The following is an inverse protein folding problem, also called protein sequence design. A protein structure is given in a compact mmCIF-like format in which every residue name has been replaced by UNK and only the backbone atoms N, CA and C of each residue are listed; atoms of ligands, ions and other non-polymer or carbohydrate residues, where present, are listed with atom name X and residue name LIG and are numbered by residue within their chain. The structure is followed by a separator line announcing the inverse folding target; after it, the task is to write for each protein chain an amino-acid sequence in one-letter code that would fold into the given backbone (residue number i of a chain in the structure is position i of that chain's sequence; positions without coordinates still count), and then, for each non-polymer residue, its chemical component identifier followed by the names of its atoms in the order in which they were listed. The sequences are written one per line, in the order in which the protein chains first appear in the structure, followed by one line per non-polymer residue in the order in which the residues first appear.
data_IF_716192205860
#
_entry.id   IF_716192205860
#
_cell.length_a   1.000
_cell.length_b   1.000
_cell.length_c   1.000
_cell.angle_alpha   90.00
_cell.angle_beta   90.00
_cell.angle_gamma   90.00
#
_symmetry.space_group_name_H-M   'P 1'
#
loop_
_entity.id
_entity.type
_entity.pdbx_description
1 polymer ?
#
# COMPACT_ATOMS: atom_id res chain seq x y z
N UNK A 1 -52.74 21.47 14.06
CA UNK A 1 -51.60 20.81 13.56
C UNK A 1 -52.58 19.00 14.22
N UNK A 2 -53.05 18.35 13.07
CA UNK A 2 -53.72 16.49 13.61
C UNK A 2 -52.86 15.81 14.77
N UNK A 3 -53.34 15.00 15.66
CA UNK A 3 -52.97 14.49 16.57
C UNK A 3 -51.84 13.23 15.53
N UNK A 4 -52.35 13.08 14.35
CA UNK A 4 -51.75 11.85 13.61
C UNK A 4 -50.63 12.45 13.05
N UNK A 5 -50.44 13.88 12.36
CA UNK A 5 -49.06 14.24 11.88
C UNK A 5 -48.08 14.35 12.98
N UNK A 6 -48.43 14.39 14.37
CA UNK A 6 -47.12 14.47 15.41
C UNK A 6 -46.84 13.07 15.44
N UNK A 7 -47.90 11.99 15.16
CA UNK A 7 -47.03 10.74 15.49
C UNK A 7 -46.11 10.33 14.25
N UNK A 8 -46.58 10.46 13.54
CA UNK A 8 -45.90 10.36 11.86
C UNK A 8 -44.84 10.87 12.03
N UNK A 9 -44.64 12.11 12.22
CA UNK A 9 -43.73 12.89 12.58
C UNK A 9 -42.26 12.33 13.42
N UNK A 10 -42.69 11.61 14.16
CA UNK A 10 -42.13 11.16 15.49
C UNK A 10 -41.24 9.75 15.02
N UNK A 11 -42.06 8.73 14.39
CA UNK A 11 -41.45 7.84 14.22
C UNK A 11 -40.48 8.15 12.81
N UNK A 12 -40.43 8.92 11.93
CA UNK A 12 -39.87 9.44 10.99
C UNK A 12 -38.69 9.76 11.43
N UNK A 13 -38.31 10.48 12.72
CA UNK A 13 -37.24 10.98 12.94
C UNK A 13 -36.39 9.80 13.93
N UNK A 14 -37.29 9.13 14.92
CA UNK A 14 -36.72 7.86 15.42
C UNK A 14 -36.13 7.18 14.59
N UNK A 15 -36.80 6.70 13.22
CA UNK A 15 -36.28 5.24 12.22
C UNK A 15 -34.90 6.04 11.76
N UNK A 16 -34.77 7.43 11.55
CA UNK A 16 -34.12 8.36 10.55
C UNK A 16 -32.63 8.72 11.80
N UNK A 17 -33.07 8.95 12.90
CA UNK A 17 -32.33 8.35 14.65
C UNK A 17 -31.18 6.94 14.29
N UNK A 18 -31.91 5.97 14.72
CA UNK A 18 -31.68 4.57 14.52
C UNK A 18 -30.45 4.33 13.54
N UNK A 19 -31.09 4.85 12.53
CA UNK A 19 -30.50 4.36 11.50
C UNK A 19 -29.09 5.57 11.12
N UNK A 20 -29.08 6.24 11.11
CA UNK A 20 -28.06 7.26 11.53
C UNK A 20 -26.64 6.62 12.40
N UNK A 21 -27.62 6.24 13.49
CA UNK A 21 -26.62 5.52 14.58
C UNK A 21 -25.92 4.09 14.18
N UNK A 22 -26.94 3.47 13.48
CA UNK A 22 -26.37 2.10 13.05
C UNK A 22 -25.51 2.50 12.40
N UNK A 23 -25.68 3.31 11.25
CA UNK A 23 -24.72 3.72 10.13
C UNK A 23 -23.44 4.09 10.37
N UNK A 24 -23.23 5.23 11.25
CA UNK A 24 -22.26 5.96 11.68
C UNK A 24 -21.41 4.61 12.51
N UNK A 25 -21.90 3.89 13.29
CA UNK A 25 -21.30 2.67 14.16
C UNK A 25 -20.41 2.02 13.39
N UNK A 26 -21.74 1.80 12.33
CA UNK A 26 -21.24 0.17 11.55
C UNK A 26 -19.91 0.93 10.84
N UNK A 27 -19.59 1.76 10.55
CA UNK A 27 -18.54 2.88 10.06
C UNK A 27 -17.09 3.35 10.27
N UNK A 28 -17.84 3.46 12.14
CA UNK A 28 -16.57 3.45 12.93
C UNK A 28 -16.03 1.90 13.05
N UNK A 29 -16.95 0.94 13.52
CA UNK A 29 -16.12 -0.41 13.05
C UNK A 29 -15.15 -1.36 11.88
N UNK A 30 -15.97 -0.26 10.65
CA UNK A 30 -15.01 -0.44 9.75
C UNK A 30 -13.64 -0.19 9.59
N UNK A 31 -13.50 1.33 10.18
CA UNK A 31 -12.33 1.91 10.00
C UNK A 31 -11.40 1.11 11.19
N UNK A 32 -11.94 0.39 12.45
CA UNK A 32 -10.85 -0.37 13.31
C UNK A 32 -10.93 -1.59 12.88
N UNK A 33 -11.77 -1.87 11.90
CA UNK A 33 -10.87 -3.64 11.44
C UNK A 33 -10.02 -3.32 10.66
N UNK A 34 -10.00 -2.01 9.08
CA UNK A 34 -8.66 -1.83 8.43
C UNK A 34 -7.75 -0.93 8.91
N UNK A 35 -7.87 -0.64 10.86
CA UNK A 35 -6.37 -0.51 11.25
C UNK A 35 -6.18 -1.41 11.73
N UNK A 36 -6.71 -2.26 12.05
CA UNK A 36 -6.17 -3.79 12.55
C UNK A 36 -5.38 -4.40 11.44
N UNK A 37 -6.15 -4.89 10.25
CA UNK A 37 -6.02 -5.22 8.98
C UNK A 37 -4.13 -4.93 8.57
N UNK A 38 -4.12 -3.36 8.19
CA UNK A 38 -2.91 -2.75 8.50
C UNK A 38 -1.20 -3.28 9.45
N UNK A 39 -1.81 -3.09 10.83
CA UNK A 39 -0.92 -3.17 11.83
C UNK A 39 -0.81 -4.67 11.75
N UNK A 40 -1.77 -5.82 11.77
CA UNK A 40 -1.24 -7.20 11.68
C UNK A 40 -0.36 -7.77 9.98
N UNK A 41 -0.10 -6.42 9.22
CA UNK A 41 0.57 -7.16 7.98
C UNK A 41 1.85 -6.05 8.38
N UNK A 42 1.97 -4.97 9.03
CA UNK A 42 3.03 -4.22 9.53
C UNK A 42 3.76 -5.47 10.52
N UNK A 43 3.17 -6.32 11.39
CA UNK A 43 3.93 -7.06 12.44
C UNK A 43 4.19 -8.31 11.16
N UNK A 44 3.82 -8.58 10.35
CA UNK A 44 4.61 -9.79 9.73
C UNK A 44 5.92 -9.20 8.84
N UNK A 45 5.46 -7.96 8.19
CA UNK A 45 6.67 -7.27 7.46
C UNK A 45 7.79 -7.04 8.92
N UNK A 46 7.66 -7.40 9.81
CA UNK A 46 8.59 -6.48 10.98
C UNK A 46 9.28 -7.91 11.14
N UNK A 47 8.27 -9.04 11.68
CA UNK A 47 8.92 -10.28 11.91
C UNK A 47 10.01 -11.20 10.65
N UNK A 48 9.03 -10.89 9.23
CA UNK A 48 10.07 -11.18 8.03
C UNK A 48 11.25 -10.98 7.98
N UNK A 49 11.46 -9.24 8.43
CA UNK A 49 12.34 -8.71 8.08
C UNK A 49 13.60 -9.00 8.99
N UNK A 50 13.24 -9.55 10.23
CA UNK A 50 14.04 -8.98 11.64
C UNK A 50 14.51 -10.45 11.61
N UNK A 51 14.33 -11.54 10.58
CA UNK A 51 15.35 -12.80 10.03
C UNK A 51 16.21 -12.72 9.41
N UNK A 52 17.52 -13.68 9.58
CA UNK A 52 18.45 -13.65 8.58
C UNK A 52 17.71 -13.44 7.17
N UNK A 53 18.84 -12.46 6.43
CA UNK A 53 18.87 -13.00 5.11
C UNK A 53 19.08 -14.14 4.17
N UNK A 54 17.83 -14.35 3.44
CA UNK A 54 18.12 -15.52 2.57
C UNK A 54 19.26 -15.72 1.69
N UNK A 55 20.16 -16.32 1.39
CA UNK A 55 21.10 -16.61 0.55
C UNK A 55 20.28 -17.08 -1.06
N UNK A 56 21.56 -17.61 -2.14
CA UNK A 56 20.74 -18.04 -3.37
C UNK A 56 20.08 -19.18 -3.21
N UNK A 57 20.77 -20.20 -2.55
CA UNK A 57 20.42 -21.66 -2.12
C UNK A 57 18.99 -21.67 -1.58
N UNK A 58 19.13 -20.68 -0.24
CA UNK A 58 17.57 -20.74 0.68
C UNK A 58 16.42 -20.39 -0.30
N UNK A 59 16.72 -19.19 -1.19
CA UNK A 59 15.91 -18.47 -2.00
C UNK A 59 15.16 -19.65 -3.35
N UNK A 60 16.29 -20.67 -4.18
CA UNK A 60 16.08 -21.33 -4.85
C UNK A 60 15.27 -22.85 -4.30
N UNK A 61 15.65 -23.14 -2.87
CA UNK A 61 14.94 -24.58 -2.45
C UNK A 61 13.51 -24.03 -2.02
N UNK A 62 13.35 -22.81 -2.03
CA UNK A 62 11.74 -22.59 -1.34
C UNK A 62 10.75 -23.13 -2.56
N UNK A 63 9.96 -23.91 -2.66
CA UNK A 63 8.97 -24.49 -3.31
C UNK A 63 7.80 -23.29 -3.22
N UNK A 64 7.73 -22.29 -2.88
CA UNK A 64 6.48 -21.21 -2.68
C UNK A 64 7.37 -19.95 -2.00
N UNK A 65 7.84 -18.93 -3.08
CA UNK A 65 8.18 -17.57 -2.77
C UNK A 65 7.07 -16.94 -1.54
N UNK A 66 5.92 -17.50 -2.59
CA UNK A 66 4.77 -15.89 -1.57
C UNK A 66 4.99 -16.50 -0.22
N UNK A 67 5.21 -17.58 0.40
CA UNK A 67 5.55 -18.04 1.75
C UNK A 67 6.68 -17.16 2.67
N UNK A 68 7.42 -16.60 1.47
CA UNK A 68 8.96 -15.56 2.06
C UNK A 68 8.49 -14.58 1.76
N UNK A 69 7.22 -13.95 1.49
CA UNK A 69 6.76 -12.47 1.22
C UNK A 69 7.86 -11.86 2.28
N UNK A 70 7.83 -10.42 2.01
CA UNK A 70 8.47 -9.39 2.92
C UNK A 70 9.90 -9.97 3.94
N UNK A 71 10.98 -11.28 3.30
CA UNK A 71 11.98 -11.82 3.98
C UNK A 71 13.01 -11.03 3.39
N UNK A 72 13.71 -10.74 3.88
CA UNK A 72 15.09 -10.24 2.98
C UNK A 72 16.00 -10.97 2.42
N UNK A 73 16.85 -10.39 1.54
CA UNK A 73 17.26 -11.20 0.58
C UNK A 73 18.83 -10.95 0.23
N UNK A 74 20.05 -11.99 0.17
CA UNK A 74 21.06 -11.01 -0.40
C UNK A 74 21.80 -11.80 -1.08
N UNK A 75 21.68 -11.34 -2.77
CA UNK A 75 22.25 -12.15 -3.74
C UNK A 75 23.53 -11.38 -4.29
N UNK A 76 24.46 -12.52 -5.00
CA UNK A 76 25.38 -11.61 -5.61
C UNK A 76 25.15 -12.49 -6.95
N UNK A 77 25.90 -11.36 -8.06
CA UNK A 77 24.69 -11.48 -9.02
C UNK A 77 25.25 -10.32 -10.87
N UNK A 78 24.52 -10.28 -11.46
CA UNK A 78 24.30 -9.54 -12.74
C UNK A 78 23.19 -9.11 -13.17
N UNK A 79 23.48 -7.50 -12.80
CA UNK A 79 22.22 -6.72 -13.83
C UNK A 79 21.75 -6.95 -15.19
N UNK A 80 20.40 -7.57 -15.57
CA UNK A 80 20.20 -7.46 -17.34
C UNK A 80 20.31 -6.09 -17.68
N UNK A 81 20.84 -5.10 -17.57
CA UNK A 81 20.60 -3.88 -17.95
C UNK A 81 20.13 -3.48 -19.19
N UNK A 82 20.68 -4.51 -20.03
CA UNK A 82 19.44 -4.24 -21.72
C UNK A 82 17.74 -4.41 -21.78
N UNK A 83 17.47 -5.34 -20.39
CA UNK A 83 16.13 -5.54 -19.67
C UNK A 83 15.40 -4.47 -19.32
N UNK A 84 15.59 -3.39 -18.68
CA UNK A 84 15.18 -2.69 -17.35
C UNK A 84 14.10 -2.09 -18.35
N UNK A 85 12.82 -2.10 -17.63
CA UNK A 85 11.40 -1.12 -17.71
C UNK A 85 11.83 0.24 -16.28
N UNK A 86 11.36 1.02 -17.23
CA UNK A 86 9.93 1.93 -16.45
C UNK A 86 8.65 2.12 -16.19
N UNK A 87 8.76 1.84 -15.26
CA UNK A 87 6.85 1.58 -14.93
C UNK A 87 6.42 3.03 -14.36
N UNK A 88 5.72 3.39 -15.46
CA UNK A 88 5.59 4.56 -15.38
C UNK A 88 4.07 5.05 -14.34
N UNK A 89 3.38 6.06 -14.30
CA UNK A 89 2.53 6.44 -13.21
C UNK A 89 2.79 5.86 -11.78
N UNK A 90 4.20 5.78 -11.41
CA UNK A 90 4.52 5.54 -10.13
C UNK A 90 4.54 6.71 -8.79
N UNK A 91 3.66 6.90 -8.09
CA UNK A 91 4.07 7.81 -6.95
C UNK A 91 4.91 7.72 -6.41
N UNK A 92 5.64 8.19 -5.80
CA UNK A 92 6.78 8.14 -4.28
C UNK A 92 6.36 9.74 -3.64
N UNK A 93 6.15 9.46 -2.42
CA UNK A 93 6.29 10.86 -1.77
C UNK A 93 5.14 12.05 -2.61
N UNK A 94 4.05 11.54 -2.92
CA UNK A 94 2.96 12.57 -3.83
C UNK A 94 3.82 13.22 -5.13
N UNK A 95 5.09 12.80 -5.60
CA UNK A 95 5.16 13.13 -7.44
C UNK A 95 5.05 11.78 -7.45
N UNK A 96 4.36 12.02 -9.26
CA UNK A 96 4.43 11.52 -9.96
C UNK A 96 6.10 10.83 -10.89
N UNK A 97 5.94 9.72 -10.95
CA UNK A 97 7.34 9.21 -11.59
C UNK A 97 7.30 7.42 -12.01
N UNK A 98 8.33 7.24 -12.38
CA UNK A 98 8.61 5.57 -12.44
C UNK A 98 9.43 4.66 -11.48
N UNK A 99 8.98 3.59 -11.02
CA UNK A 99 9.88 2.71 -10.71
C UNK A 99 10.51 2.07 -12.02
N UNK A 100 12.04 1.95 -11.52
CA UNK A 100 12.62 1.42 -12.63
C UNK A 100 13.08 -0.26 -12.13
N UNK A 101 12.58 -1.16 -12.77
CA UNK A 101 12.80 -2.51 -12.57
C UNK A 101 13.60 -3.13 -13.59
N UNK A 102 14.54 -4.01 -13.11
CA UNK A 102 15.36 -5.05 -14.27
C UNK A 102 15.88 -5.81 -13.45
N UNK A 103 15.68 -6.66 -14.29
CA UNK A 103 15.99 -8.30 -14.16
C UNK A 103 17.25 -8.55 -13.39
N UNK A 104 17.46 -9.74 -12.43
CA UNK A 104 18.91 -9.63 -11.87
C UNK A 104 18.96 -11.03 -12.00
N UNK A 105 20.33 -11.66 -12.39
CA UNK A 105 21.06 -13.03 -12.41
C UNK A 105 21.78 -13.12 -11.85
N UNK A 106 21.29 -14.34 -11.18
CA UNK A 106 22.27 -14.74 -9.87
C UNK A 106 22.11 -16.56 -9.70
N UNK A 107 23.03 -17.05 -8.82
CA UNK A 107 23.88 -17.91 -9.45
C UNK A 107 23.80 -18.80 -7.51
N UNK A 108 23.48 -19.74 -7.74
CA UNK A 108 23.66 -20.89 -6.50
C UNK A 108 25.06 -21.42 -6.61
N UNK A 109 25.96 -20.55 -6.51
CA UNK A 109 27.28 -21.33 -5.88
C UNK A 109 27.66 -23.22 -5.89
N UNK A 110 26.83 -23.70 -5.24
CA UNK A 110 26.63 -25.19 -4.72
C UNK A 110 26.10 -26.08 -5.81
N UNK A 111 25.04 -25.14 -6.18
CA UNK A 111 23.63 -26.20 -7.02
C UNK A 111 24.65 -25.85 -9.16
N UNK A 112 25.26 -24.45 -8.91
CA UNK A 112 25.45 -24.51 -10.10
C UNK A 112 24.23 -23.96 -11.15
N UNK A 113 23.34 -23.33 -10.31
CA UNK A 113 22.08 -23.37 -10.91
C UNK A 113 22.18 -21.81 -11.09
N UNK A 114 21.70 -21.40 -12.41
CA UNK A 114 21.71 -20.21 -12.22
C UNK A 114 20.46 -19.94 -12.81
N UNK A 115 19.79 -19.10 -12.14
CA UNK A 115 18.51 -18.00 -12.10
C UNK A 115 18.24 -16.64 -12.23
N UNK A 116 16.82 -16.13 -12.90
CA UNK A 116 17.15 -15.05 -13.43
C UNK A 116 15.55 -14.60 -11.84
N UNK A 117 15.26 -13.19 -11.31
CA UNK A 117 14.55 -12.25 -10.50
C UNK A 117 14.53 -11.36 -10.91
N UNK A 118 13.17 -10.77 -10.95
CA UNK A 118 12.90 -9.31 -11.47
C UNK A 118 12.68 -8.22 -10.08
N UNK A 119 13.67 -7.31 -10.28
CA UNK A 119 14.26 -6.37 -9.08
C UNK A 119 13.63 -5.42 -9.13
N UNK A 120 12.65 -4.63 -8.72
CA UNK A 120 12.51 -3.44 -8.75
C UNK A 120 13.50 -2.43 -8.09
N UNK A 121 14.17 -1.69 -8.39
CA UNK A 121 15.53 -0.97 -8.36
C UNK A 121 15.36 -0.08 -6.92
N UNK A 122 14.61 0.79 -7.40
CA UNK A 122 13.83 2.31 -6.92
C UNK A 122 13.16 3.18 -7.52
N UNK A 123 12.74 4.54 -7.14
CA UNK A 123 11.79 5.35 -8.04
C UNK A 123 12.81 6.50 -8.31
N UNK A 124 12.55 7.20 -9.48
CA UNK A 124 13.18 8.37 -10.08
C UNK A 124 11.91 9.14 -10.60
N UNK A 125 12.20 10.65 -10.37
CA UNK A 125 11.04 11.05 -10.87
C UNK A 125 11.04 11.39 -12.41
N UNK A 126 9.76 11.62 -12.93
CA UNK A 126 9.21 11.83 -14.03
C UNK A 126 10.09 13.37 -14.95
N UNK A 127 10.52 13.72 -15.86
CA UNK A 127 10.87 14.69 -16.35
C UNK A 127 9.47 15.49 -17.23
N UNK A 128 9.16 16.41 -16.43
CA UNK A 128 7.47 17.14 -16.81
C UNK A 128 7.59 17.85 -18.20
N UNK A 129 9.13 18.20 -18.71
CA UNK A 129 9.27 18.97 -19.70
C UNK A 129 9.57 18.11 -21.08
N UNK A 130 10.26 17.02 -20.57
CA UNK A 130 10.60 16.44 -21.37
C UNK A 130 9.90 14.49 -21.26
N UNK A 131 8.18 14.82 -21.33
CA UNK A 131 7.86 13.15 -20.82
C UNK A 131 8.49 11.66 -21.57
N UNK A 132 8.84 12.30 -22.79
CA UNK A 132 9.48 10.36 -23.32
C UNK A 132 11.18 10.51 -23.15
N UNK A 133 11.88 11.39 -22.70
CA UNK A 133 13.33 11.04 -22.06
C UNK A 133 12.91 10.33 -20.76
N UNK A 134 13.34 9.14 -20.72
CA UNK A 134 13.50 8.32 -20.18
C UNK A 134 15.33 8.94 -18.99
N UNK A 135 15.01 8.85 -17.57
CA UNK A 135 15.91 9.18 -16.45
C UNK A 135 17.65 8.08 -16.69
N UNK A 136 18.05 8.99 -16.97
CA UNK A 136 19.42 8.25 -16.78
C UNK A 136 19.86 7.50 -15.80
N UNK A 137 19.71 6.08 -15.09
CA UNK A 137 20.01 5.38 -14.19
C UNK A 137 21.53 4.74 -14.72
N UNK A 138 21.99 4.58 -13.25
CA UNK A 138 23.47 4.14 -13.07
C UNK A 138 22.78 2.48 -12.55
N UNK A 139 23.77 1.61 -13.91
CA UNK A 139 23.30 0.28 -13.35
C UNK A 139 25.55 -0.23 -13.56
N UNK A 140 25.46 -0.80 -12.09
CA UNK A 140 26.84 -1.51 -12.37
C UNK A 140 27.22 -2.53 -13.50
N UNK A 141 27.94 -2.60 -13.52
CA UNK A 141 28.47 -3.56 -14.40
C UNK A 141 29.30 -4.82 -13.60
N UNK A 142 29.45 -5.83 -14.05
CA UNK A 142 29.73 -7.43 -13.58
C UNK A 142 29.04 -7.66 -12.62
N UNK A 143 29.70 -8.51 -11.42
CA UNK A 143 28.87 -9.15 -10.26
C UNK A 143 28.99 -8.33 -8.93
N UNK A 144 27.74 -7.81 -9.18
CA UNK A 144 27.59 -6.68 -7.46
C UNK A 144 26.53 -7.74 -6.60
N UNK A 145 26.86 -7.10 -5.46
CA UNK A 145 25.78 -7.72 -4.27
C UNK A 145 24.75 -6.78 -4.49
N UNK A 146 23.39 -7.17 -4.14
CA UNK A 146 22.21 -7.17 -4.39
C UNK A 146 21.32 -7.04 -2.73
N UNK A 147 21.42 -6.54 -1.94
CA UNK A 147 20.35 -6.18 -0.89
C UNK A 147 19.34 -5.91 -0.80
N UNK A 148 17.73 -7.04 -0.57
CA UNK A 148 16.52 -6.86 -0.87
C UNK A 148 15.57 -7.62 -0.24
N UNK A 149 14.34 -7.35 -0.46
CA UNK A 149 13.53 -8.18 0.25
C UNK A 149 12.15 -8.74 -0.77
N UNK A 150 11.64 -9.76 -0.32
CA UNK A 150 10.87 -10.70 -1.22
C UNK A 150 9.72 -9.41 -1.48
N UNK A 151 9.02 -9.32 -2.55
CA UNK A 151 7.68 -8.77 -2.87
C UNK A 151 6.73 -9.30 -3.99
N UNK A 152 6.07 -8.98 -3.55
CA UNK A 152 4.78 -9.06 -5.07
C UNK A 152 5.32 -8.45 -6.64
N UNK A 153 4.96 -9.20 -7.85
CA UNK A 153 4.89 -8.07 -8.44
C UNK A 153 4.55 -6.79 -8.38
N UNK A 154 4.98 -5.58 -8.95
CA UNK A 154 4.38 -3.99 -9.18
C UNK A 154 2.80 -4.60 -9.33
N UNK A 155 1.98 -3.97 -8.50
CA UNK A 155 0.67 -3.81 -8.66
C UNK A 155 -0.03 -3.69 -9.81
N UNK A 156 -1.04 -3.95 -10.48
CA UNK A 156 -1.22 -3.40 -11.91
C UNK A 156 -2.10 -2.21 -12.02
N UNK A 157 -2.23 -1.24 -12.34
CA UNK A 157 -2.48 -0.11 -12.45
C UNK A 157 -3.57 -0.29 -14.24
N UNK A 158 -4.59 0.35 -14.07
CA UNK A 158 -5.66 0.84 -15.38
C UNK A 158 -4.77 1.27 -16.09
N UNK A 159 -4.86 0.49 -17.45
CA UNK A 159 -4.35 0.47 -18.28
C UNK A 159 -5.26 1.22 -19.86
N UNK A 160 -5.28 2.50 -20.55
CA UNK A 160 -5.84 2.28 -21.61
C UNK A 160 -4.85 1.85 -23.33
N UNK A 161 -6.01 0.03 -23.45
CA UNK A 161 -5.39 -0.14 -24.56
C UNK A 161 -4.52 0.67 -25.51
N UNK A 162 -3.71 0.10 -26.00
CA UNK A 162 -2.70 0.81 -27.09
C UNK A 162 -1.26 1.08 -26.60
N UNK A 163 -0.53 0.71 -25.83
CA UNK A 163 0.76 0.90 -25.67
C UNK A 163 1.45 0.01 -26.25
N UNK A 164 2.24 0.00 -27.11
CA UNK A 164 3.32 -0.80 -27.82
C UNK A 164 4.23 -1.38 -26.75
N UNK A 165 5.09 -2.52 -26.68
CA UNK A 165 6.12 -3.08 -26.15
C UNK A 165 7.33 -1.77 -26.27
N UNK A 166 7.77 -1.16 -25.28
CA UNK A 166 8.51 -0.01 -25.10
C UNK A 166 9.07 0.15 -23.48
N UNK A 167 10.19 0.57 -23.46
CA UNK A 167 10.95 0.36 -22.12
C UNK A 167 10.52 1.31 -21.19
N UNK A 168 9.01 2.18 -21.33
CA UNK A 168 8.11 2.82 -20.48
C UNK A 168 7.00 1.92 -20.46
N UNK A 169 6.34 1.22 -19.79
CA UNK A 169 5.06 0.77 -19.43
C UNK A 169 4.23 1.13 -18.38
N UNK A 170 3.15 0.63 -18.62
CA UNK A 170 2.16 0.57 -17.03
C UNK A 170 1.99 0.15 -16.43
N UNK A 171 1.92 -1.48 -17.23
CA UNK A 171 2.24 -2.89 -16.13
C UNK A 171 2.96 -3.72 -16.99
N UNK A 172 3.10 -4.86 -16.00
CA UNK A 172 4.18 -6.26 -16.62
C UNK A 172 3.41 -6.95 -15.94
N UNK A 173 3.97 -8.51 -17.02
CA UNK A 173 3.47 -9.62 -15.89
C UNK A 173 4.84 -10.79 -16.54
N UNK A 174 5.02 -11.49 -15.33
CA UNK A 174 6.17 -11.98 -15.01
C UNK A 174 5.94 -13.23 -16.58
N UNK A 175 5.28 -13.53 -16.77
CA UNK A 175 5.05 -14.49 -17.53
C UNK A 175 5.79 -14.21 -18.87
N UNK A 176 4.68 -13.14 -19.13
CA UNK A 176 5.05 -11.98 -20.86
C UNK A 176 6.46 -11.51 -20.66
N UNK A 177 6.97 -11.03 -19.50
CA UNK A 177 8.51 -10.60 -19.73
C UNK A 177 9.20 -11.62 -19.56
N UNK A 178 9.23 -13.47 -18.96
CA UNK A 178 9.82 -14.13 -19.44
C UNK A 178 9.75 -14.76 -20.82
N UNK A 179 9.19 -14.90 -21.56
CA UNK A 179 8.98 -15.37 -22.48
C UNK A 179 9.48 -14.15 -24.04
N UNK A 180 9.12 -12.50 -23.61
CA UNK A 180 9.63 -11.42 -24.67
C UNK A 180 11.10 -11.37 -24.16
N UNK A 181 12.19 -11.41 -23.57
CA UNK A 181 13.62 -11.46 -23.13
C UNK A 181 14.14 -12.82 -23.23
N UNK A 182 13.15 -13.92 -23.24
CA UNK A 182 13.94 -15.30 -23.39
C UNK A 182 14.36 -15.56 -22.17
N UNK A 183 13.99 -15.32 -21.15
CA UNK A 183 14.91 -15.86 -19.99
C UNK A 183 13.91 -16.13 -18.77
N UNK A 184 14.24 -17.14 -17.96
CA UNK A 184 13.86 -18.02 -16.94
C UNK A 184 13.42 -16.79 -15.78
N UNK A 185 12.13 -16.10 -15.47
CA UNK A 185 11.85 -16.16 -14.33
C UNK A 185 11.16 -16.66 -12.98
N UNK A 186 11.73 -16.25 -12.24
CA UNK A 186 11.29 -16.65 -10.54
C UNK A 186 9.86 -16.03 -10.50
N UNK A 187 9.17 -16.45 -9.57
CA UNK A 187 7.83 -16.20 -10.27
C UNK A 187 7.58 -15.28 -8.65
N UNK A 188 8.09 -14.04 -8.35
CA UNK A 188 7.89 -13.53 -7.62
C UNK A 188 9.30 -12.09 -7.91
N UNK A 189 9.40 -11.60 -6.74
CA UNK A 189 10.18 -9.91 -7.53
C UNK A 189 10.62 -9.51 -5.96
N UNK A 190 11.96 -8.75 -5.92
CA UNK A 190 12.78 -8.22 -5.11
C UNK A 190 12.24 -6.70 -5.04
N UNK A 191 12.18 -5.97 -4.00
CA UNK A 191 12.38 -4.80 -3.46
C UNK A 191 13.72 -4.44 -3.35
N UNK A 192 14.62 -3.64 -4.15
CA UNK A 192 16.23 -3.11 -3.72
C UNK A 192 15.88 -2.56 -2.37
N UNK A 193 16.68 -2.73 -1.44
CA UNK A 193 17.14 -1.55 0.00
C UNK A 193 18.40 -1.54 -0.08
N UNK A 194 18.89 -0.45 0.68
CA UNK A 194 20.34 -0.04 0.58
C UNK A 194 20.17 -1.48 2.23
N UNK A 195 21.51 -1.94 1.76
CA UNK A 195 22.37 -2.70 2.61
C UNK A 195 22.56 -1.97 4.08
N UNK A 196 22.30 -2.76 5.13
CA UNK A 196 22.57 -1.69 6.23
C UNK A 196 23.97 -2.30 6.78
N UNK A 197 24.46 -3.22 5.97
CA UNK A 197 26.21 -3.68 6.39
C UNK A 197 26.85 -2.60 5.66
N UNK A 198 26.37 -2.15 4.57
CA UNK A 198 27.24 -1.22 3.95
C UNK A 198 28.13 0.12 4.56
N UNK A 199 29.10 0.22 4.41
CA UNK A 199 29.57 1.94 5.04
C UNK A 199 28.40 2.44 4.12
N UNK A 200 28.38 3.68 5.09
CA UNK A 200 27.42 4.93 3.92
C UNK A 200 28.47 5.20 2.91
N UNK A 201 28.47 4.98 1.62
CA UNK A 201 28.95 5.78 0.55
C UNK A 201 28.61 6.86 0.83
N UNK A 202 29.74 7.87 1.27
CA UNK A 202 29.34 9.39 0.52
C UNK A 202 28.93 9.77 -0.40
N UNK A 203 29.09 9.60 -1.47
CA UNK A 203 29.00 9.67 -2.70
C UNK A 203 27.94 9.46 -3.14
N UNK A 204 26.76 9.58 -2.94
CA UNK A 204 25.48 9.28 -3.13
C UNK A 204 25.43 10.44 -4.36
N UNK A 205 25.69 10.48 -5.71
CA UNK A 205 25.47 10.67 -6.96
C UNK A 205 24.04 11.53 -7.10
N UNK A 206 23.90 12.36 -7.97
CA UNK A 206 22.85 12.74 -8.16
C UNK A 206 21.53 12.24 -9.16
N UNK A 207 21.91 10.87 -9.31
CA UNK A 207 21.19 10.38 -10.35
C UNK A 207 20.51 8.47 -9.20
N UNK A 208 20.09 9.11 -8.41
CA UNK A 208 20.29 8.22 -7.42
C UNK A 208 18.81 7.66 -7.38
N UNK A 209 18.51 5.97 -7.25
CA UNK A 209 17.08 5.56 -7.36
C UNK A 209 16.70 5.93 -6.12
N UNK A 210 15.42 6.20 -6.27
CA UNK A 210 14.71 6.07 -4.31
C UNK A 210 14.26 5.61 -3.75
N UNK A 211 14.59 4.56 -2.74
CA UNK A 211 14.11 3.45 -2.45
C UNK A 211 13.08 3.59 -1.17
N UNK A 212 12.45 4.35 -1.20
CA UNK A 212 11.74 4.44 0.06
C UNK A 212 10.58 4.02 -0.15
N UNK A 213 10.18 2.76 -0.36
CA UNK A 213 9.09 1.63 -0.72
C UNK A 213 8.50 2.13 0.45
N UNK A 214 7.05 2.09 0.23
CA UNK A 214 5.64 2.74 1.12
C UNK A 214 5.32 1.30 1.84
N UNK A 215 5.30 1.85 3.31
CA UNK A 215 5.24 0.30 3.90
C UNK A 215 3.65 0.41 4.46
N UNK A 216 2.76 -0.56 4.54
CA UNK A 216 1.58 -0.55 4.38
C UNK A 216 0.67 0.40 5.73
N UNK A 217 1.99 0.61 6.43
CA UNK A 217 1.45 1.44 7.52
C UNK A 217 0.97 2.81 7.72
N UNK A 218 1.37 3.72 6.49
CA UNK A 218 1.16 5.04 6.67
C UNK A 218 0.07 5.69 6.50
N UNK A 219 -0.96 4.99 7.61
CA UNK A 219 -2.10 5.67 7.07
C UNK A 219 -3.27 4.88 8.47
N UNK A 220 -2.35 3.82 9.26
CA UNK A 220 -2.93 3.69 10.85
C UNK A 220 -3.80 4.39 11.58
N UNK A 221 -3.01 5.95 12.26
CA UNK A 221 -3.61 6.57 12.95
C UNK A 221 -4.21 7.49 12.08
N UNK A 222 -4.41 7.57 10.66
CA UNK A 222 -5.70 8.38 10.11
C UNK A 222 -7.11 7.38 10.37
N UNK A 223 -6.90 6.04 10.16
CA UNK A 223 -8.08 5.18 10.41
C UNK A 223 -8.83 4.71 11.75
N UNK A 224 -7.63 5.33 12.55
CA UNK A 224 -8.17 5.76 14.18
C UNK A 224 -9.13 6.78 14.60
N UNK A 225 -8.23 7.73 14.07
CA UNK A 225 -8.72 9.19 13.81
C UNK A 225 -10.23 9.15 13.22
N UNK A 226 -10.20 8.50 12.54
CA UNK A 226 -12.09 8.24 11.80
C UNK A 226 -12.83 7.48 12.24
N UNK A 227 -12.17 6.27 12.95
CA UNK A 227 -13.12 5.40 13.68
C UNK A 227 -13.81 5.97 14.87
N UNK A 228 -12.70 7.24 15.58
CA UNK A 228 -13.52 8.15 16.28
C UNK A 228 -14.06 9.11 15.98
N UNK A 229 -14.07 9.73 15.01
CA UNK A 229 -14.89 10.47 14.88
C UNK A 229 -16.26 10.16 14.43
N UNK A 230 -16.65 8.91 13.28
CA UNK A 230 -17.80 7.81 13.33
C UNK A 230 -18.56 7.92 14.39
N UNK A 231 -17.71 7.23 15.70
CA UNK A 231 -18.03 6.47 16.88
C UNK A 231 -18.69 8.26 17.88
N UNK A 232 -17.87 9.43 17.50
CA UNK A 232 -18.23 10.49 18.40
C UNK A 232 -19.95 10.94 17.48
N UNK A 233 -19.68 11.41 15.99
CA UNK A 233 -20.99 11.06 15.74
C UNK A 233 -22.35 10.58 15.54
N UNK A 234 -22.04 9.07 16.05
CA UNK A 234 -23.34 7.91 17.25
C UNK A 234 -23.73 7.91 18.02
N UNK A 235 -22.56 9.20 18.93
CA UNK A 235 -22.84 9.41 20.26
C UNK A 235 -24.07 10.55 20.01
N UNK A 236 -23.43 11.31 19.65
CA UNK A 236 -23.80 12.83 19.15
C UNK A 236 -25.47 12.81 18.50
N UNK A 237 -25.86 11.97 18.03
CA UNK A 237 -26.97 11.54 17.17
C UNK A 237 -27.74 10.81 18.41
N UNK A 238 -27.48 9.98 19.01
CA UNK A 238 -28.07 9.45 20.06
C UNK A 238 -28.26 10.41 20.99
N UNK A 239 -27.71 11.23 21.42
CA UNK A 239 -27.70 12.45 22.60
C UNK A 239 -28.94 13.50 22.14
N UNK A 240 -28.63 13.86 20.90
CA UNK A 240 -29.73 14.82 20.26
C UNK A 240 -30.91 14.06 20.18
N UNK A 241 -31.19 12.89 19.87
CA UNK A 241 -32.15 12.00 19.98
C UNK A 241 -33.26 12.31 21.12
N UNK A 242 -32.21 11.68 22.48
CA UNK A 242 -32.79 11.76 23.51
C UNK A 242 -33.04 12.90 23.84
N UNK A 243 -32.40 13.77 23.78
CA UNK A 243 -32.84 15.36 23.93
C UNK A 243 -34.06 16.10 23.61
N UNK A 244 -33.77 15.89 22.68
CA UNK A 244 -34.93 16.60 21.53
C UNK A 244 -36.63 15.91 21.92
N UNK A 245 -36.36 14.50 21.46
CA UNK A 245 -37.56 13.62 21.40
C UNK A 245 -38.13 13.03 22.95
N UNK A 246 -37.10 12.76 23.39
CA UNK A 246 -37.29 12.56 25.12
C UNK A 246 -37.77 13.15 26.27
N UNK A 247 -36.58 13.84 26.22
CA UNK A 247 -36.52 14.72 27.74
C UNK A 247 -37.10 15.98 27.61
N UNK A 248 -36.67 16.98 26.44
CA UNK A 248 -37.11 18.18 25.89
C UNK A 248 -38.65 18.30 26.43
N UNK A 249 -39.84 17.30 25.46
CA UNK A 249 -41.40 17.17 25.71
C UNK A 249 -41.54 17.56 26.87
N UNK A 250 -40.81 16.23 28.14
CA UNK A 250 -41.54 15.70 29.07
C UNK A 250 -41.06 17.29 29.95
N UNK A 251 -39.97 17.90 29.91
CA UNK A 251 -39.95 18.98 30.60
C UNK A 251 -40.88 20.45 30.25
N UNK A 252 -41.25 21.03 28.96
CA UNK A 252 -42.51 20.88 28.55
C UNK A 252 -44.06 20.79 29.42
N UNK A 253 -44.16 19.50 29.05
CA UNK A 253 -45.31 18.97 29.99
C UNK A 253 -45.53 19.53 31.10
N UNK A 254 -44.46 19.66 32.30
CA UNK A 254 -44.64 19.34 33.53
C UNK A 254 -44.36 21.08 33.99
N UNK A 255 -44.26 22.07 33.19
CA UNK A 255 -44.68 23.57 33.66
C UNK A 255 -46.41 23.63 33.66
N UNK A 256 -46.49 23.95 35.04
CA UNK A 256 -48.17 24.70 35.64
C UNK A 256 -48.05 25.80 34.48
N UNK A 257 -49.29 25.90 33.68
CA UNK A 257 -49.86 26.82 33.33
C UNK A 257 -50.03 28.27 34.30
N UNK A 258 -49.42 28.85 34.22
CA UNK A 258 -49.81 30.25 35.40
C UNK A 258 -51.24 30.96 34.95
N UNK A 259 -52.03 30.24 35.53
CA UNK A 259 -53.37 30.58 35.58
C UNK A 259 -53.56 32.43 36.22
N UNK A 260 -53.35 33.49 35.05
CA UNK A 260 -53.10 35.17 34.97
C UNK A 260 -54.57 35.23 35.44
N UNK A 261 -55.83 35.34 36.38
CA UNK A 261 -56.58 36.15 37.28
C UNK A 261 -56.28 37.91 36.88
#
# INVERSE_FOLDING_TARGET
MSLKTLKLSFWLVTVAAVVGIIATAKLGFWQLNRANEKQALQTVIQQQTALPPLDASALLMSADLSAKLHRSVKLNGKWLSQHTIYLDNRQMDGKPGFFVVTPFEFEDKTAGLKKTILVQRGWVARNFIARQQLPQTITPVGVVALYGRIALPPSKLYEFKGVEASQIRQNIELKELASEFNIELLNASLLQLDDPSAEADTLKTKNELVRRWSLPNASVEKNYGYMVQWWALSALIAVLYAWFQLIRPRLRSAKPQKNID
#
